data_IF_891275816647
#
_entry.id   IF_891275816647
#
_cell.length_a   1.000
_cell.length_b   1.000
_cell.length_c   1.000
_cell.angle_alpha   90.00
_cell.angle_beta   90.00
_cell.angle_gamma   90.00
#
_symmetry.space_group_name_H-M   'P 1'
#
loop_
_entity.id
_entity.type
_entity.pdbx_description
1 polymer ?
#
# COMPACT_ATOMS: atom_id res chain seq x y z
N UNK A 1 22.94 4.90 -14.76
CA UNK A 1 22.41 6.65 -14.89
C UNK A 1 21.23 6.19 -15.52
N UNK A 2 20.33 7.17 -15.48
CA UNK A 2 18.92 7.36 -16.14
C UNK A 2 19.20 7.98 -17.09
N UNK A 3 18.91 7.58 -18.74
CA UNK A 3 19.27 8.22 -20.00
C UNK A 3 17.45 9.06 -19.78
N UNK A 4 17.32 10.44 -19.85
CA UNK A 4 15.88 10.86 -20.02
C UNK A 4 15.65 10.32 -21.70
N UNK A 5 14.66 9.55 -21.93
CA UNK A 5 13.67 9.72 -22.98
C UNK A 5 12.93 10.89 -23.40
N UNK A 6 12.20 10.63 -24.57
CA UNK A 6 11.06 11.45 -24.87
C UNK A 6 9.63 11.00 -24.36
N UNK A 7 9.51 10.07 -23.94
CA UNK A 7 8.76 8.75 -23.54
C UNK A 7 9.07 8.92 -22.21
N UNK A 8 10.01 7.26 -22.20
CA UNK A 8 10.20 6.79 -21.29
C UNK A 8 11.88 6.93 -21.02
N UNK A 9 12.38 6.93 -19.78
CA UNK A 9 13.68 7.21 -19.70
C UNK A 9 14.49 5.48 -19.99
N UNK A 10 15.63 5.47 -20.30
CA UNK A 10 16.20 4.49 -20.45
C UNK A 10 16.91 3.96 -19.41
N UNK A 11 16.40 2.41 -18.47
CA UNK A 11 17.40 1.84 -17.53
C UNK A 11 18.16 1.07 -17.92
N UNK A 12 20.08 1.53 -17.95
CA UNK A 12 21.01 1.16 -18.11
C UNK A 12 21.69 0.17 -17.44
N UNK A 13 21.40 0.10 -16.11
CA UNK A 13 21.68 -0.92 -14.77
C UNK A 13 20.62 -0.51 -14.01
N UNK A 14 20.38 -2.29 -12.86
CA UNK A 14 19.88 -2.25 -11.87
C UNK A 14 20.59 -3.32 -11.25
N UNK A 15 19.99 -2.86 -9.89
CA UNK A 15 20.85 -3.84 -8.84
C UNK A 15 19.86 -4.55 -7.66
N UNK A 16 19.68 -5.45 -6.84
CA UNK A 16 18.91 -5.68 -6.44
C UNK A 16 19.12 -5.66 -4.82
N UNK A 17 18.47 -4.20 -4.27
CA UNK A 17 18.79 -4.17 -3.04
C UNK A 17 18.24 -4.83 -1.57
N UNK A 18 16.54 -5.21 -2.25
CA UNK A 18 15.88 -5.64 -1.02
C UNK A 18 14.74 -6.79 -1.77
N UNK A 19 14.93 -7.85 -1.92
CA UNK A 19 14.49 -8.95 -2.16
C UNK A 19 12.80 -9.30 -1.31
N UNK A 20 12.79 -9.21 0.06
CA UNK A 20 11.24 -9.54 0.44
C UNK A 20 10.89 -10.45 0.91
N UNK A 21 12.23 -11.82 0.57
CA UNK A 21 11.94 -13.30 0.34
C UNK A 21 10.78 -13.75 1.65
N UNK A 22 11.06 -13.28 2.32
CA UNK A 22 10.11 -13.73 3.61
C UNK A 22 8.35 -14.06 3.39
N UNK A 23 7.94 -12.71 2.33
CA UNK A 23 6.42 -12.73 2.40
C UNK A 23 6.09 -12.47 0.65
N UNK A 24 7.04 -12.66 -0.18
CA UNK A 24 6.89 -12.79 -1.43
C UNK A 24 6.21 -14.16 -1.68
N UNK A 25 6.40 -15.20 -1.35
CA UNK A 25 5.73 -16.39 -1.69
C UNK A 25 4.11 -16.30 -0.97
N UNK A 26 3.90 -15.31 -0.39
CA UNK A 26 2.80 -15.80 0.51
C UNK A 26 1.45 -14.75 -0.27
N UNK A 27 0.60 -15.47 -1.09
CA UNK A 27 -0.09 -14.74 -1.87
C UNK A 27 -1.25 -13.73 -1.28
N UNK A 28 -1.39 -13.84 0.12
CA UNK A 28 -2.16 -12.60 0.98
C UNK A 28 -1.30 -11.65 1.22
N UNK A 29 0.29 -11.77 1.12
CA UNK A 29 0.52 -10.28 1.54
C UNK A 29 1.24 -10.17 0.20
N UNK A 30 1.40 -10.65 -1.02
CA UNK A 30 1.85 -10.04 -2.25
C UNK A 30 -0.01 -9.18 -2.66
N UNK A 31 -0.84 -10.07 -2.39
CA UNK A 31 -2.12 -9.00 -2.65
C UNK A 31 -2.13 -7.70 -1.79
N UNK A 32 -1.46 -7.56 -0.46
CA UNK A 32 -1.64 -6.55 0.79
C UNK A 32 -0.35 -5.53 -0.15
N UNK A 33 0.40 -6.24 -0.46
CA UNK A 33 1.27 -5.26 -1.30
C UNK A 33 1.03 -4.69 -2.64
N UNK A 34 0.26 -5.32 -3.03
CA UNK A 34 -0.67 -4.31 -4.78
C UNK A 34 -1.24 -3.58 -3.68
N UNK A 35 -2.22 -3.44 -3.07
CA UNK A 35 -3.11 -2.59 -1.94
C UNK A 35 -1.94 -1.75 -1.80
N UNK A 36 -1.20 -1.34 -1.46
CA UNK A 36 -0.39 -0.32 -0.94
C UNK A 36 0.21 0.17 -2.24
N UNK A 37 0.33 -0.68 -3.21
CA UNK A 37 1.33 0.07 -4.12
C UNK A 37 0.17 1.24 -5.33
N UNK A 38 -1.18 0.45 -4.89
CA UNK A 38 -2.16 0.72 -5.99
C UNK A 38 -2.45 1.79 -5.37
N UNK A 39 -2.07 2.40 -3.67
CA UNK A 39 -2.38 3.25 -2.92
C UNK A 39 -1.88 4.36 -3.40
N UNK A 40 -0.30 4.11 -3.75
CA UNK A 40 0.54 5.08 -3.79
C UNK A 40 0.27 5.66 -5.16
N UNK A 41 0.41 4.85 -6.49
CA UNK A 41 -0.04 5.10 -7.39
C UNK A 41 -1.44 5.91 -7.74
N UNK A 42 -2.08 5.86 -7.30
CA UNK A 42 -3.50 6.43 -7.93
C UNK A 42 -3.50 8.13 -7.04
N UNK A 43 -2.67 8.14 -5.37
CA UNK A 43 -3.10 9.36 -5.25
C UNK A 43 -1.25 10.50 -4.75
N UNK A 44 -0.32 9.62 -5.76
CA UNK A 44 0.80 10.52 -6.38
C UNK A 44 0.96 10.56 -7.69
N UNK A 45 0.77 12.49 -8.13
CA UNK A 45 0.95 12.27 -9.34
C UNK A 45 2.33 12.28 -9.90
N UNK A 46 2.00 11.52 -11.17
CA UNK A 46 3.80 11.81 -11.91
C UNK A 46 4.58 12.68 -11.83
N UNK A 47 6.02 12.17 -11.63
CA UNK A 47 6.78 13.54 -11.78
C UNK A 47 7.16 14.26 -10.26
N UNK A 48 6.42 13.86 -9.65
CA UNK A 48 6.59 14.44 -8.26
C UNK A 48 7.36 13.68 -7.21
N UNK A 49 8.69 14.36 -6.78
CA UNK A 49 8.80 13.31 -5.57
C UNK A 49 8.37 13.38 -4.19
N UNK A 50 8.34 12.02 -4.29
CA UNK A 50 7.48 11.83 -2.68
C UNK A 50 8.43 11.31 -1.84
N UNK A 51 9.63 11.60 -0.98
CA UNK A 51 10.57 10.80 -0.57
C UNK A 51 9.70 9.66 0.94
N UNK A 52 8.99 10.56 1.53
CA UNK A 52 8.58 10.04 2.35
C UNK A 52 7.82 9.15 2.21
N UNK A 53 6.57 9.18 1.16
CA UNK A 53 5.96 8.06 1.03
C UNK A 53 6.61 6.74 0.84
N UNK A 54 7.56 6.87 -0.20
CA UNK A 54 8.53 5.98 -0.07
C UNK A 54 8.95 5.45 0.58
N UNK A 55 9.54 5.59 1.50
CA UNK A 55 10.35 5.17 2.67
C UNK A 55 8.72 4.63 3.53
N UNK A 56 7.60 4.94 3.40
CA UNK A 56 5.94 4.56 4.25
C UNK A 56 6.54 3.24 3.25
N UNK A 57 6.01 3.20 2.41
CA UNK A 57 5.85 2.01 1.55
C UNK A 57 6.87 1.18 2.12
N UNK A 58 8.17 1.28 2.08
CA UNK A 58 8.92 0.36 2.25
C UNK A 58 9.09 -0.52 3.61
N UNK A 59 8.93 0.49 4.63
CA UNK A 59 8.79 0.05 6.01
C UNK A 59 7.51 -0.90 5.87
N UNK A 60 6.75 -0.20 5.60
CA UNK A 60 5.47 -1.33 5.71
C UNK A 60 5.28 -2.66 4.78
N UNK A 61 5.91 -2.68 3.67
CA UNK A 61 7.06 -4.00 2.93
C UNK A 61 7.80 -5.17 4.04
N UNK A 62 8.57 -4.14 5.00
CA UNK A 62 9.41 -4.72 5.89
C UNK A 62 8.18 -5.35 7.31
N UNK A 63 7.74 -4.22 7.98
CA UNK A 63 6.62 -4.79 8.60
C UNK A 63 5.89 -6.16 8.17
N UNK A 64 5.23 -6.18 6.94
CA UNK A 64 4.65 -7.61 6.44
C UNK A 64 5.50 -8.50 6.28
N UNK A 65 6.94 -8.62 6.46
CA UNK A 65 8.13 -9.88 6.60
C UNK A 65 7.64 -10.35 7.67
N UNK A 66 7.47 -9.75 8.74
CA UNK A 66 7.03 -10.22 10.54
C UNK A 66 5.60 -10.80 10.57
N UNK A 67 4.80 -9.93 9.38
CA UNK A 67 3.82 -10.08 9.89
C UNK A 67 3.21 -12.35 10.46
N UNK A 68 2.80 -12.92 11.09
CA UNK A 68 2.68 -13.89 11.03
C UNK A 68 1.69 -14.33 9.75
N UNK A 69 2.30 -15.22 9.65
CA UNK A 69 0.93 -16.59 8.10
C UNK A 69 -0.07 -16.33 8.47
N UNK A 70 -0.87 -15.73 8.24
CA UNK A 70 -2.39 -15.58 8.39
C UNK A 70 -3.28 -16.43 7.14
N UNK A 71 -4.02 -17.19 7.18
CA UNK A 71 -4.89 -18.11 6.41
C UNK A 71 -5.98 -17.06 6.23
N UNK A 72 -5.85 -16.46 5.19
CA UNK A 72 -6.78 -15.95 4.27
C UNK A 72 -7.99 -14.78 5.36
N UNK A 73 -7.59 -13.66 5.35
CA UNK A 73 -8.04 -12.84 6.50
C UNK A 73 -8.03 -11.31 5.74
N UNK A 74 -7.54 -11.06 4.85
CA UNK A 74 -7.60 -9.79 4.42
C UNK A 74 -8.95 -8.77 4.86
N UNK A 75 -10.09 -9.60 4.84
CA UNK A 75 -11.70 -9.31 4.81
C UNK A 75 -12.45 -9.74 5.70
N UNK A 76 -12.04 -10.73 6.61
CA UNK A 76 -13.06 -11.30 7.30
C UNK A 76 -13.03 -11.00 8.66
N UNK A 77 -13.59 -10.27 9.34
CA UNK A 77 -14.84 -9.97 10.25
C UNK A 77 -13.98 -9.55 11.73
N UNK A 78 -12.88 -9.53 11.45
CA UNK A 78 -12.12 -8.57 12.88
C UNK A 78 -11.46 -7.54 12.66
N UNK A 79 -12.39 -6.06 12.48
CA UNK A 79 -11.43 -5.09 13.56
C UNK A 79 -10.36 -5.35 14.10
N UNK A 80 -9.00 -4.82 14.14
CA UNK A 80 -7.89 -5.37 15.19
C UNK A 80 -7.00 -6.36 14.87
N UNK A 81 -7.47 -7.08 14.19
CA UNK A 81 -6.26 -8.23 13.35
C UNK A 81 -4.89 -7.19 13.35
N UNK A 82 -3.34 -8.11 13.20
CA UNK A 82 -2.12 -7.31 12.42
C UNK A 82 -2.04 -6.61 11.57
N UNK A 83 -2.66 -7.23 10.53
CA UNK A 83 -2.39 -6.76 8.84
C UNK A 83 -3.62 -5.59 9.35
N UNK A 84 -4.91 -5.86 10.23
CA UNK A 84 -5.74 -4.84 9.54
C UNK A 84 -5.27 -3.60 10.30
N UNK A 85 -4.32 -3.72 11.25
CA UNK A 85 -3.41 -2.54 12.38
C UNK A 85 -2.26 -1.70 11.13
N UNK A 86 -1.97 -2.78 10.58
CA UNK A 86 -0.36 -2.15 9.50
C UNK A 86 -1.27 -1.12 7.98
N UNK A 87 -2.86 -2.23 7.67
CA UNK A 87 -3.31 -1.28 6.55
C UNK A 87 -3.48 0.45 6.71
N UNK A 88 -4.38 -0.16 8.08
CA UNK A 88 -4.57 1.78 8.93
C UNK A 88 -3.54 2.41 8.62
N UNK A 89 -2.81 1.90 9.57
CA UNK A 89 -1.47 2.55 9.96
C UNK A 89 -1.09 3.35 8.68
N UNK A 90 -1.07 2.16 7.64
CA UNK A 90 -0.85 2.89 5.89
C UNK A 90 -1.28 3.88 5.49
N UNK A 91 -2.65 3.73 5.61
CA UNK A 91 -3.61 4.37 5.26
C UNK A 91 -3.36 5.96 5.82
N UNK A 92 -3.24 6.03 6.63
CA UNK A 92 -3.39 7.25 7.82
C UNK A 92 -2.41 8.29 7.90
N UNK A 93 -0.94 7.25 7.21
CA UNK A 93 0.29 8.31 7.34
C UNK A 93 0.30 8.77 5.83
N UNK A 94 0.14 7.62 4.86
CA UNK A 94 -0.15 8.45 3.14
C UNK A 94 -1.12 9.62 3.13
N UNK A 95 -2.20 9.33 3.96
CA UNK A 95 -3.00 10.60 3.96
C UNK A 95 -2.54 11.97 4.71
N UNK A 96 -1.99 11.56 5.69
CA UNK A 96 -1.06 12.99 6.49
C UNK A 96 0.39 13.22 5.13
N UNK A 97 0.95 12.58 5.02
CA UNK A 97 2.20 12.67 4.39
C UNK A 97 1.76 13.61 2.69
N UNK A 98 0.63 13.12 2.43
CA UNK A 98 0.15 14.14 0.91
C UNK A 98 -0.90 14.92 1.70
N UNK A 99 -1.39 15.20 2.35
CA UNK A 99 -1.72 16.74 3.45
C UNK A 99 -3.40 16.25 3.02
N UNK A 100 -3.99 15.21 2.76
CA UNK A 100 -5.29 15.22 2.58
C UNK A 100 -6.03 15.36 3.94
N UNK A 101 -5.23 14.58 5.11
CA UNK A 101 -5.65 14.01 6.44
C UNK A 101 -6.57 12.87 6.44
N UNK A 102 -7.17 12.58 7.65
CA UNK A 102 -8.15 12.15 8.37
C UNK A 102 -9.18 12.49 9.03
N UNK A 103 -10.66 12.69 8.39
CA UNK A 103 -11.99 13.18 8.41
C UNK A 103 -11.46 12.96 10.48
N UNK A 104 -12.11 13.57 11.24
CA UNK A 104 -12.34 13.19 12.91
C UNK A 104 -13.20 12.25 13.22
N UNK A 105 -14.42 12.20 12.44
CA UNK A 105 -15.05 11.50 12.37
C UNK A 105 -14.29 9.37 11.80
N UNK A 106 -13.59 9.76 10.85
CA UNK A 106 -13.09 8.34 10.63
C UNK A 106 -11.64 8.17 11.75
N UNK A 107 -11.27 9.26 12.11
CA UNK A 107 -10.08 8.97 13.24
C UNK A 107 -10.34 7.87 14.51
N UNK A 108 -11.89 7.67 14.86
CA UNK A 108 -11.85 7.22 15.87
C UNK A 108 -12.67 5.65 15.71
N UNK A 109 -12.67 5.74 14.15
CA UNK A 109 -12.98 4.35 13.78
C UNK A 109 -12.08 3.04 13.15
N UNK A 110 -12.58 2.15 13.78
CA UNK A 110 -11.26 0.94 13.04
C UNK A 110 -11.51 0.21 11.66
N UNK A 111 -10.14 0.12 11.45
CA UNK A 111 -10.39 -0.92 10.30
C UNK A 111 -10.10 0.27 9.19
N UNK A 112 -9.92 -0.49 7.62
CA UNK A 112 -9.30 0.18 6.56
C UNK A 112 -10.51 1.70 6.59
N UNK A 113 -9.54 2.82 5.61
CA UNK A 113 -9.98 4.14 5.34
C UNK A 113 -10.15 3.92 3.63
N UNK A 114 -10.58 3.15 3.47
CA UNK A 114 -10.80 2.88 2.10
C UNK A 114 -11.94 3.15 1.06
N UNK A 115 -12.86 3.38 1.95
CA UNK A 115 -14.42 3.85 1.05
C UNK A 115 -13.84 5.50 0.89
N UNK A 116 -12.87 6.23 2.60
CA UNK A 116 -13.02 7.73 2.24
C UNK A 116 -11.46 7.93 0.91
N UNK A 117 -10.25 7.18 0.96
CA UNK A 117 -9.51 6.90 -0.37
C UNK A 117 -10.64 7.22 -1.18
N UNK A 118 -11.46 5.97 -1.54
CA UNK A 118 -11.83 6.12 -2.76
C UNK A 118 -12.81 7.28 -3.62
N UNK A 119 -13.12 7.83 -2.40
CA UNK A 119 -13.47 9.12 -2.03
C UNK A 119 -12.52 10.38 -2.75
N UNK A 120 -11.71 10.49 -2.17
CA UNK A 120 -10.51 11.10 -2.81
C UNK A 120 -10.53 11.14 -4.25
N UNK A 121 -10.06 10.02 -4.61
CA UNK A 121 -9.33 9.03 -6.16
C UNK A 121 -10.54 9.49 -6.95
N UNK A 122 -11.91 9.65 -6.37
CA UNK A 122 -13.36 9.80 -7.70
C UNK A 122 -13.43 8.37 -7.99
N UNK A 123 -12.80 6.88 -7.83
CA UNK A 123 -12.62 5.91 -8.14
C UNK A 123 -12.58 4.52 -7.14
N UNK A 124 -12.33 3.50 -7.72
CA UNK A 124 -12.75 2.24 -6.99
C UNK A 124 -11.22 1.39 -7.08
N UNK A 125 -11.01 1.53 -6.19
CA UNK A 125 -9.61 0.17 -5.95
C UNK A 125 -9.93 -0.98 -6.43
N UNK A 126 -8.60 -1.45 -7.57
CA UNK A 126 -8.72 -2.69 -7.73
C UNK A 126 -8.81 -4.00 -6.85
N UNK A 127 -6.92 -3.74 -6.27
CA UNK A 127 -6.80 -4.54 -5.42
C UNK A 127 -7.67 -5.14 -4.52
N UNK A 128 -8.83 -4.67 -4.18
CA UNK A 128 -9.69 -5.47 -3.38
C UNK A 128 -10.49 -6.64 -3.34
N UNK A 129 -10.64 -6.30 -4.85
CA UNK A 129 -11.07 -7.23 -5.59
C UNK A 129 -10.31 -8.68 -6.27
N UNK A 130 -9.10 -8.28 -6.30
CA UNK A 130 -7.41 -9.43 -6.63
C UNK A 130 -8.40 -10.23 -5.15
N UNK A 131 -7.89 -9.63 -4.06
CA UNK A 131 -7.88 -10.54 -2.54
C UNK A 131 -9.25 -11.18 -2.24
N UNK A 132 -10.20 -10.68 -2.96
CA UNK A 132 -11.49 -11.54 -2.57
C UNK A 132 -11.36 -12.88 -3.55
N UNK A 133 -10.62 -13.33 -4.68
CA UNK A 133 -9.90 -14.63 -4.96
C UNK A 133 -9.71 -15.22 -4.61
N UNK A 134 -8.91 -15.41 -3.37
CA UNK A 134 -7.68 -15.75 -2.49
C UNK A 134 -8.39 -16.24 -1.10
N UNK A 135 -9.67 -16.14 -1.18
CA UNK A 135 -10.74 -16.49 -0.09
C UNK A 135 -11.74 -17.70 -0.04
#
# INVERSE_FOLDING_TARGET
>A
FLVKGKNMDLITEAEVVNLFKNWRKDLNKVALAYYFCELVDKLTPDNQPHPLVFELLRQSFLKMGVLPASPARFAARRAGGPASRLVREFEEKLLNELGFGVPEVLQKTQGSLRFYIESIIEKHLNSPRILKHFD
#
